data_IF_215751582429
#
_entry.id   IF_215751582429
#
_cell.length_a   1.000
_cell.length_b   1.000
_cell.length_c   1.000
_cell.angle_alpha   90.00
_cell.angle_beta   90.00
_cell.angle_gamma   90.00
#
_symmetry.space_group_name_H-M   'P 1'
#
loop_
_entity.id
_entity.type
_entity.pdbx_description
1 polymer ?
#
# COMPACT_ATOMS: atom_id res chain seq x y z
N UNK A 1 8.94 -18.82 -10.02
CA UNK A 1 7.24 -19.78 -10.15
C UNK A 1 8.16 -20.83 -9.73
N UNK A 2 9.20 -21.16 -9.28
CA UNK A 2 9.47 -22.51 -9.47
C UNK A 2 9.89 -22.69 -7.48
N UNK A 3 9.31 -21.64 -6.59
CA UNK A 3 9.38 -21.80 -5.27
C UNK A 3 7.81 -22.07 -4.84
N UNK A 4 6.72 -21.94 -5.95
CA UNK A 4 5.25 -21.72 -5.52
C UNK A 4 4.56 -23.33 -6.08
N UNK A 5 3.89 -23.58 -4.94
CA UNK A 5 2.90 -24.54 -5.01
C UNK A 5 1.55 -24.20 -6.56
N UNK A 6 1.49 -25.35 -7.20
CA UNK A 6 0.44 -24.91 -8.22
C UNK A 6 -1.20 -24.65 -7.74
N UNK A 7 -1.32 -24.19 -6.31
CA UNK A 7 -2.54 -23.86 -5.69
C UNK A 7 -2.09 -22.51 -5.32
N UNK A 8 -1.12 -22.34 -4.99
CA UNK A 8 -0.40 -20.64 -4.62
C UNK A 8 -0.70 -19.77 -5.84
N UNK A 9 -0.18 -20.44 -7.21
CA UNK A 9 0.27 -19.65 -8.46
C UNK A 9 -2.08 -19.72 -8.82
N UNK A 10 -2.83 -20.49 -8.27
CA UNK A 10 -3.97 -20.27 -8.99
C UNK A 10 -4.87 -19.36 -7.97
N UNK A 11 -4.04 -19.46 -6.59
CA UNK A 11 -4.94 -18.43 -6.00
C UNK A 11 -4.33 -16.95 -6.02
N UNK A 12 -3.28 -16.77 -6.25
CA UNK A 12 -2.67 -15.48 -7.04
C UNK A 12 -3.04 -15.04 -8.19
N UNK A 13 -3.37 -16.16 -9.15
CA UNK A 13 -4.13 -15.61 -10.23
C UNK A 13 -5.30 -15.06 -10.33
N UNK A 14 -6.06 -15.34 -9.52
CA UNK A 14 -7.99 -15.01 -9.04
C UNK A 14 -7.59 -13.88 -8.19
N UNK A 15 -6.74 -13.06 -7.62
CA UNK A 15 -6.91 -12.23 -7.10
C UNK A 15 -7.42 -10.81 -7.46
N UNK A 16 -8.37 -10.27 -7.37
CA UNK A 16 -8.59 -9.19 -8.17
C UNK A 16 -7.54 -8.02 -7.51
N UNK A 17 -7.05 -7.08 -9.10
CA UNK A 17 -6.47 -5.82 -8.44
C UNK A 17 -7.25 -4.69 -8.46
N UNK A 18 -8.39 -4.75 -7.94
CA UNK A 18 -8.97 -3.41 -7.17
C UNK A 18 -10.15 -4.18 -6.48
N UNK A 19 -11.03 -3.69 -5.22
CA UNK A 19 -11.70 -4.28 -4.42
C UNK A 19 -12.91 -3.00 -4.26
N UNK A 20 -13.70 -2.89 -4.64
CA UNK A 20 -15.17 -2.32 -4.70
C UNK A 20 -16.08 -2.26 -3.55
N UNK A 21 -16.30 -1.85 -2.30
CA UNK A 21 -17.45 -2.15 -1.76
C UNK A 21 -17.75 -0.55 -1.14
N UNK A 22 -18.89 -0.68 0.01
CA UNK A 22 -20.01 0.10 0.30
C UNK A 22 -19.92 -0.21 1.99
N UNK A 23 -19.62 0.91 2.90
CA UNK A 23 -19.89 0.80 4.02
C UNK A 23 -20.49 2.10 4.54
N UNK A 24 -21.32 2.20 5.35
CA UNK A 24 -22.08 3.30 5.98
C UNK A 24 -22.50 4.40 4.80
N UNK A 25 -22.30 3.86 3.63
CA UNK A 25 -23.94 4.62 2.63
C UNK A 25 -21.76 5.11 1.92
N UNK A 26 -20.87 4.74 2.15
CA UNK A 26 -19.67 5.48 2.14
C UNK A 26 -18.62 4.45 0.65
N UNK A 27 -18.76 4.65 -0.40
CA UNK A 27 -17.93 4.03 -1.54
C UNK A 27 -16.81 4.10 -1.30
N UNK A 28 -16.16 2.76 -1.38
CA UNK A 28 -14.42 2.61 -0.91
C UNK A 28 -14.15 1.75 -1.83
N UNK A 29 -12.51 2.08 -2.27
CA UNK A 29 -12.29 1.13 -3.55
C UNK A 29 -10.53 1.12 -2.87
N UNK A 30 -10.03 0.04 -2.99
CA UNK A 30 -8.76 -0.54 -1.98
C UNK A 30 -7.61 -0.91 -3.60
N UNK A 31 -6.94 -0.94 -3.74
CA UNK A 31 -5.98 -1.58 -4.83
C UNK A 31 -4.62 -1.35 -4.50
N UNK A 32 -3.70 -1.98 -5.01
CA UNK A 32 -2.00 -1.95 -4.99
C UNK A 32 -1.81 -0.16 -5.37
N UNK A 33 -2.26 0.10 -6.76
CA UNK A 33 -1.89 1.17 -7.38
C UNK A 33 -3.10 1.69 -8.29
N UNK A 34 -2.93 2.93 -9.14
CA UNK A 34 -3.66 3.12 -10.09
C UNK A 34 -3.55 2.22 -11.46
N UNK A 35 -4.50 2.07 -11.97
CA UNK A 35 -4.25 1.08 -13.23
C UNK A 35 -5.12 1.87 -14.53
N UNK A 36 -4.62 1.62 -15.27
CA UNK A 36 -4.83 1.71 -16.66
C UNK A 36 -6.38 1.03 -17.19
N UNK A 37 -7.00 1.12 -18.32
CA UNK A 37 -8.30 0.38 -18.68
C UNK A 37 -7.79 -1.23 -19.40
N UNK A 38 -6.54 -1.22 -19.66
CA UNK A 38 -6.10 -2.60 -19.60
C UNK A 38 -5.46 -3.46 -18.48
N UNK A 39 -5.70 -2.72 -17.22
CA UNK A 39 -5.27 -3.28 -16.07
C UNK A 39 -3.53 -3.43 -15.77
N UNK A 40 -3.04 -2.21 -16.25
CA UNK A 40 -1.65 -2.42 -15.96
C UNK A 40 -1.28 -0.93 -15.19
N UNK A 41 -0.69 -1.27 -14.59
CA UNK A 41 -0.15 0.09 -13.10
C UNK A 41 0.56 1.09 -14.23
N UNK A 42 -0.20 2.41 -14.16
CA UNK A 42 0.22 3.58 -14.78
C UNK A 42 1.33 3.79 -14.23
N UNK A 43 2.73 5.31 -14.75
CA UNK A 43 3.63 4.98 -14.49
C UNK A 43 3.80 6.22 -12.61
N UNK A 44 4.60 5.44 -12.22
CA UNK A 44 4.34 5.68 -10.61
C UNK A 44 4.91 7.32 -10.37
N UNK A 45 4.48 8.08 -9.42
CA UNK A 45 4.67 9.10 -9.35
C UNK A 45 4.71 8.95 -7.17
N UNK A 46 6.33 9.42 -7.32
CA UNK A 46 6.74 9.21 -5.90
C UNK A 46 6.31 10.67 -5.09
N UNK A 47 5.71 10.55 -4.01
CA UNK A 47 5.37 11.26 -2.91
C UNK A 47 4.23 12.26 -3.71
N UNK A 48 2.83 11.70 -4.11
CA UNK A 48 2.12 12.74 -4.65
C UNK A 48 1.60 13.92 -3.95
N UNK A 49 1.37 14.46 -4.95
CA UNK A 49 0.24 16.00 -4.48
C UNK A 49 -1.17 16.05 -4.36
N UNK A 50 -2.12 16.43 -3.58
CA UNK A 50 -2.98 16.48 -3.75
C UNK A 50 -3.52 16.80 -5.28
N UNK A 51 -3.53 17.44 -6.14
CA UNK A 51 -3.18 17.23 -7.76
C UNK A 51 -3.18 15.92 -8.11
N UNK A 52 -1.91 15.23 -7.87
CA UNK A 52 -1.37 14.13 -8.89
C UNK A 52 -2.24 13.42 -8.03
N UNK A 53 -2.67 13.33 -7.02
CA UNK A 53 -3.84 11.96 -6.36
C UNK A 53 -5.41 12.09 -7.84
N UNK A 54 -5.73 13.22 -7.28
CA UNK A 54 -6.60 13.66 -7.82
C UNK A 54 -6.59 13.20 -9.98
N UNK A 55 -5.34 13.05 -10.25
CA UNK A 55 -5.11 12.89 -11.74
C UNK A 55 -4.84 11.30 -11.80
N UNK A 56 -4.26 10.87 -10.41
CA UNK A 56 -3.98 9.08 -10.55
C UNK A 56 -5.26 8.33 -10.32
N UNK A 57 -6.22 9.32 -9.74
CA UNK A 57 -7.22 8.37 -9.53
C UNK A 57 -8.74 9.31 -10.07
N UNK A 58 -8.52 9.54 -11.19
CA UNK A 58 -9.93 10.41 -11.91
C UNK A 58 -11.42 9.94 -11.43
N UNK A 59 -11.37 8.62 -11.33
CA UNK A 59 -12.93 7.96 -10.73
C UNK A 59 -13.65 8.71 -9.38
N UNK A 60 -14.27 9.94 -9.59
CA UNK A 60 -15.11 10.89 -8.82
C UNK A 60 -16.02 10.79 -8.24
N UNK A 61 -16.66 8.70 -8.37
CA UNK A 61 -17.65 7.63 -7.31
C UNK A 61 -17.16 6.98 -6.18
N UNK A 62 -15.72 7.37 -5.99
CA UNK A 62 -15.36 6.53 -4.55
C UNK A 62 -15.56 8.01 -3.35
N UNK A 63 -15.93 7.69 -2.78
CA UNK A 63 -15.88 8.39 -1.42
C UNK A 63 -14.46 8.11 -0.93
N UNK A 64 -13.89 7.44 -0.58
CA UNK A 64 -12.42 6.70 -0.05
C UNK A 64 -11.65 5.85 -1.03
N UNK A 65 -10.54 6.34 -1.26
CA UNK A 65 -9.32 5.75 -2.33
C UNK A 65 -8.17 5.19 -1.16
N UNK A 66 -8.12 3.72 -0.62
CA UNK A 66 -7.18 3.66 -0.09
C UNK A 66 -5.57 2.39 -1.35
N UNK A 67 -5.00 3.15 -1.41
CA UNK A 67 -3.76 2.45 -1.85
C UNK A 67 -2.72 2.38 -1.76
N UNK A 68 -1.24 1.49 -2.13
CA UNK A 68 -0.44 1.43 -1.86
C UNK A 68 0.74 1.53 -2.66
N UNK A 69 2.00 1.08 -2.76
CA UNK A 69 2.77 1.26 -3.83
C UNK A 69 4.39 1.66 -3.59
N UNK A 70 3.81 3.42 -2.83
CA UNK A 70 4.53 4.09 -2.50
C UNK A 70 4.56 3.65 -1.18
N UNK A 71 5.72 3.36 -0.66
CA UNK A 71 5.80 2.77 0.94
C UNK A 71 5.90 3.95 1.65
N UNK A 72 5.92 5.26 1.03
CA UNK A 72 6.08 6.44 2.01
C UNK A 72 4.40 7.20 2.15
N UNK A 73 4.10 6.94 3.51
CA UNK A 73 2.87 7.60 4.20
C UNK A 73 2.29 8.22 3.36
N UNK A 74 0.63 8.65 2.86
CA UNK A 74 0.46 9.95 2.58
C UNK A 74 -1.27 9.72 2.73
N UNK A 75 -2.07 10.49 3.81
CA UNK A 75 -3.57 10.55 3.85
C UNK A 75 -4.01 11.89 3.87
N UNK A 76 -4.45 12.04 2.32
CA UNK A 76 -5.10 13.46 1.87
C UNK A 76 -6.48 13.44 1.82
N UNK A 77 -7.13 14.29 2.45
CA UNK A 77 -8.40 14.69 1.81
C UNK A 77 -8.67 15.79 1.40
N UNK A 78 -9.72 15.63 -0.19
CA UNK A 78 -9.45 16.65 -1.40
C UNK A 78 -10.43 16.53 -1.94
N UNK A 79 -11.48 17.24 -2.41
CA UNK A 79 -12.89 17.49 -3.08
C UNK A 79 -13.54 16.45 -2.55
N UNK A 80 -14.25 16.53 -0.98
CA UNK A 80 -14.93 15.39 -0.57
C UNK A 80 -14.31 13.64 -0.66
N UNK A 81 -13.06 13.94 -0.89
CA UNK A 81 -12.61 12.20 -1.06
C UNK A 81 -11.43 11.82 -0.21
N UNK A 82 -11.29 10.53 -0.16
CA UNK A 82 -10.32 10.42 0.99
C UNK A 82 -8.96 9.19 -0.33
N UNK A 83 -7.67 9.91 0.45
CA UNK A 83 -6.68 9.61 -0.51
C UNK A 83 -5.64 8.84 0.44
N UNK A 84 -5.67 7.33 1.16
CA UNK A 84 -5.04 6.76 2.08
C UNK A 84 -4.03 5.79 1.45
N UNK A 85 -3.03 6.19 1.74
CA UNK A 85 -1.35 5.13 1.75
C UNK A 85 -1.30 4.95 3.00
N UNK A 86 -1.15 3.72 3.56
CA UNK A 86 -0.65 3.99 5.43
C UNK A 86 1.03 3.63 5.14
N UNK A 87 1.88 3.79 3.78
CA UNK A 87 2.96 3.01 3.93
C UNK A 87 3.18 1.64 4.05
N UNK A 88 4.17 1.27 4.18
CA UNK A 88 4.88 0.35 4.84
C UNK A 88 5.02 -0.17 6.02
N UNK A 89 4.65 -1.93 6.12
CA UNK A 89 4.60 -2.32 7.48
C UNK A 89 6.23 -3.34 7.05
N UNK A 90 6.92 -3.61 5.83
CA UNK A 90 7.93 -4.52 6.25
C UNK A 90 9.25 -3.64 5.33
N UNK A 91 8.64 -2.54 4.23
CA UNK A 91 9.64 -2.07 3.39
C UNK A 91 10.00 -0.62 3.24
N UNK A 92 10.45 -0.11 4.48
CA UNK A 92 9.73 1.16 4.52
C UNK A 92 10.73 2.19 3.64
N UNK A 93 10.53 3.18 3.19
CA UNK A 93 11.16 4.12 2.22
C UNK A 93 11.96 4.77 2.93
N UNK A 94 11.37 5.59 3.94
CA UNK A 94 12.85 6.51 4.84
C UNK A 94 12.94 6.06 5.90
N UNK A 95 12.27 5.63 6.78
CA UNK A 95 12.64 5.49 7.87
C UNK A 95 12.54 3.73 8.48
N UNK A 96 13.33 3.41 8.12
CA UNK A 96 14.00 1.98 7.59
C UNK A 96 13.97 0.81 9.23
N UNK A 97 13.00 1.42 10.34
CA UNK A 97 12.93 0.46 11.15
C UNK A 97 11.39 0.88 11.40
N UNK A 98 10.44 1.35 11.05
CA UNK A 98 9.35 1.95 10.99
C UNK A 98 7.88 1.36 10.33
N UNK A 99 7.41 -0.36 11.28
CA UNK A 99 5.72 -0.71 10.35
C UNK A 99 5.04 0.59 10.09
N UNK A 100 4.66 1.15 9.08
CA UNK A 100 3.32 1.50 9.49
C UNK A 100 2.32 0.58 8.45
N UNK A 101 0.69 1.67 9.01
CA UNK A 101 -0.28 1.08 9.30
C UNK A 101 -1.27 2.50 9.22
N UNK A 102 -2.37 2.36 9.03
CA UNK A 102 -3.83 3.08 9.16
C UNK A 102 -5.25 2.43 9.75
N UNK A 103 -5.90 3.36 10.73
CA UNK A 103 -7.01 2.89 10.96
C UNK A 103 -7.95 3.76 10.36
N UNK A 104 -9.02 2.96 9.32
CA UNK A 104 -9.78 4.03 8.99
C UNK A 104 -11.12 3.93 10.53
N UNK A 105 -12.06 5.11 10.35
CA UNK A 105 -13.03 4.74 11.40
C UNK A 105 -14.21 5.42 10.50
N UNK A 106 -15.22 4.92 10.17
CA UNK A 106 -16.73 5.40 9.45
C UNK A 106 -18.06 5.07 10.48
N UNK A 107 -18.39 6.70 10.50
CA UNK A 107 -19.48 6.59 12.01
C UNK A 107 -20.97 6.70 11.29
N UNK A 108 -21.84 6.33 11.78
CA UNK A 108 -22.98 6.51 11.43
C UNK A 108 -23.40 7.79 10.87
N UNK A 109 -23.24 8.56 11.55
CA UNK A 109 -23.20 10.20 11.30
C UNK A 109 -22.53 10.57 10.33
N UNK A 110 -22.05 9.68 9.19
CA UNK A 110 -21.04 10.34 8.34
C UNK A 110 -19.57 10.75 8.39
N UNK A 111 -19.50 10.71 9.98
CA UNK A 111 -17.57 11.24 10.58
C UNK A 111 -16.82 9.95 9.53
N UNK A 112 -16.07 10.52 9.33
CA UNK A 112 -14.38 9.76 8.44
C UNK A 112 -13.41 10.27 9.39
N UNK A 113 -12.93 9.58 9.90
CA UNK A 113 -11.62 9.89 10.89
C UNK A 113 -10.23 8.34 10.16
N UNK A 114 -9.47 9.38 9.86
CA UNK A 114 -7.88 8.44 9.93
C UNK A 114 -6.67 8.74 10.69
N UNK A 115 -6.35 6.81 11.37
CA UNK A 115 -5.08 7.90 11.85
C UNK A 115 -4.07 6.74 11.29
N UNK A 116 -3.06 7.39 11.66
CA UNK A 116 -1.85 6.14 11.43
C UNK A 116 -1.47 6.02 12.69
N UNK A 117 -0.83 4.83 12.37
CA UNK A 117 -0.46 3.48 13.24
C UNK A 117 1.41 3.47 12.79
N UNK A 118 2.51 3.76 13.90
CA UNK A 118 3.73 3.72 13.47
C UNK A 118 4.53 2.85 14.54
N UNK A 119 5.09 1.98 14.52
CA UNK A 119 5.10 1.04 15.53
C UNK A 119 6.99 0.76 15.00
N UNK A 120 7.98 0.93 16.00
CA UNK A 120 9.15 0.25 15.51
C UNK A 120 9.37 -1.12 15.98
N UNK A 121 10.51 -1.43 14.76
CA UNK A 121 10.77 -3.17 15.03
C UNK A 121 12.30 -3.01 14.81
N UNK A 122 13.20 -4.39 14.86
CA UNK A 122 14.31 -4.46 14.56
C UNK A 122 14.65 -5.05 13.15
N UNK A 123 15.78 -3.91 12.60
CA UNK A 123 15.89 -4.18 11.44
C UNK A 123 16.70 -5.48 11.05
N UNK A 124 17.57 -5.33 12.46
CA UNK A 124 18.87 -6.77 12.64
C UNK A 124 18.35 -7.80 12.49
N UNK A 125 16.84 -7.86 13.21
CA UNK A 125 16.51 -9.10 13.07
C UNK A 125 16.16 -9.60 11.80
N UNK A 126 15.23 -9.04 11.05
CA UNK A 126 14.83 -9.11 9.54
C UNK A 126 15.96 -9.25 8.67
N UNK A 127 16.75 -8.77 8.87
CA UNK A 127 18.61 -8.44 7.65
C UNK A 127 18.63 -10.45 8.22
N UNK A 128 18.88 -10.62 9.70
CA UNK A 128 18.97 -11.92 9.72
C UNK A 128 18.35 -12.82 9.49
N UNK A 129 17.04 -12.74 9.51
CA UNK A 129 15.92 -13.78 8.93
C UNK A 129 16.37 -14.00 7.45
N UNK A 130 16.76 -12.58 6.78
CA UNK A 130 16.53 -12.76 4.92
C UNK A 130 18.19 -13.33 5.04
N UNK A 131 19.03 -13.64 5.63
CA UNK A 131 20.03 -14.25 5.41
C UNK A 131 20.06 -16.11 5.89
N UNK A 132 18.84 -16.19 6.94
CA UNK A 132 18.61 -17.06 7.43
C UNK A 132 17.86 -18.57 6.51
N UNK A 133 16.87 -17.64 6.16
CA UNK A 133 16.57 -18.84 4.83
C UNK A 133 16.68 -18.44 3.92
N UNK A 134 17.64 -17.86 2.82
CA UNK A 134 18.47 -17.68 2.23
C UNK A 134 18.12 -17.03 1.16
N UNK A 135 16.91 -15.70 1.41
CA UNK A 135 16.47 -15.33 0.54
C UNK A 135 16.18 -14.85 -0.80
N UNK A 136 16.24 -15.01 -1.84
CA UNK A 136 16.83 -14.79 -3.65
C UNK A 136 16.64 -13.33 -3.29
N UNK A 137 18.08 -13.08 -4.51
CA UNK A 137 18.14 -11.69 -3.93
C UNK A 137 18.81 -10.86 -2.51
N UNK A 138 18.64 -11.91 -2.08
CA UNK A 138 19.16 -11.22 -0.30
C UNK A 138 19.67 -9.95 -0.45
N UNK A 139 21.12 -9.84 -1.19
CA UNK A 139 21.78 -8.70 -0.99
C UNK A 139 21.32 -7.40 -1.48
N UNK A 140 20.59 -7.40 -2.80
CA UNK A 140 19.73 -5.99 -3.64
C UNK A 140 18.44 -5.47 -2.43
N UNK A 141 18.02 -6.70 -1.87
CA UNK A 141 16.59 -6.37 -0.83
C UNK A 141 17.20 -5.66 0.24
N UNK A 142 18.28 -6.52 0.88
CA UNK A 142 18.69 -5.67 2.05
C UNK A 142 19.46 -4.15 1.70
N UNK A 143 20.12 -3.94 0.71
CA UNK A 143 20.53 -2.72 0.20
C UNK A 143 19.62 -1.92 -0.24
N UNK A 144 18.27 -2.46 -0.64
CA UNK A 144 17.36 -1.66 -1.66
C UNK A 144 16.35 -1.31 -0.04
N UNK A 145 16.20 -2.08 0.49
CA UNK A 145 15.07 -1.32 1.42
C UNK A 145 15.57 -1.62 2.77
N UNK A 146 16.60 -1.97 3.21
CA UNK A 146 17.35 -1.59 4.62
C UNK A 146 18.30 -1.11 4.44
N UNK A 147 19.15 -0.59 3.50
CA UNK A 147 20.62 0.01 3.56
C UNK A 147 21.33 -0.46 4.27
N UNK A 148 21.13 -1.80 4.41
CA UNK A 148 22.48 -2.86 4.82
C UNK A 148 22.91 -3.26 3.62
N UNK A 149 24.86 -2.88 3.83
CA UNK A 149 25.68 -3.85 2.52
C UNK A 149 25.43 -5.27 3.03
#
# INVERSE_FOLDING_TARGET
HQCLSPSSIEFLRKLPYRVDFCELGKKISVMHYCMNQKNQCINYTPNPTESNLLELFPERNQDIVIYGHDHTRMICHSQNRWFINSGSLGCPANDKNIARAAILEIEENNHISVRSVEIKYDVTKVVEYIDWIKYPASGEIKKFFFGVN
#
